data_IF_957657399207
#
_entry.id   IF_957657399207
#
_cell.length_a   1.000
_cell.length_b   1.000
_cell.length_c   1.000
_cell.angle_alpha   90.00
_cell.angle_beta   90.00
_cell.angle_gamma   90.00
#
_symmetry.space_group_name_H-M   'P 1'
#
loop_
_entity.id
_entity.type
_entity.pdbx_description
1 polymer ?
2 branched ?
3 non-polymer ?
4 non-polymer ?
5 non-polymer ?
6 water ?
#
# COMPACT_ATOMS: atom_id res chain seq x y z
N UNK A 10 -9.75 -20.67 -17.73
CA UNK A 10 -9.27 -19.31 -17.50
C UNK A 10 -7.78 -19.17 -17.85
N UNK A 11 -7.28 -17.94 -17.88
CA UNK A 11 -5.93 -17.67 -18.37
C UNK A 11 -5.10 -16.71 -17.50
N UNK A 12 -3.78 -16.79 -17.64
CA UNK A 12 -2.88 -15.84 -17.01
C UNK A 12 -3.14 -14.45 -17.56
N UNK A 13 -3.30 -13.47 -16.68
CA UNK A 13 -3.47 -12.10 -17.14
C UNK A 13 -2.18 -11.55 -17.75
N UNK A 14 -2.32 -10.83 -18.85
CA UNK A 14 -1.18 -10.12 -19.44
C UNK A 14 -1.36 -8.61 -19.38
N UNK A 15 -0.31 -7.90 -18.97
CA UNK A 15 -0.35 -6.44 -18.92
C UNK A 15 -0.19 -5.81 -20.31
N UNK A 16 -1.25 -5.86 -21.12
CA UNK A 16 -1.18 -5.36 -22.49
C UNK A 16 -1.66 -3.92 -22.65
N UNK A 17 -2.29 -3.37 -21.62
CA UNK A 17 -2.90 -2.05 -21.72
C UNK A 17 -2.11 -0.95 -21.03
N UNK A 18 -2.42 0.30 -21.34
CA UNK A 18 -1.81 1.43 -20.66
C UNK A 18 -2.81 2.05 -19.70
N UNK A 19 -2.38 3.06 -18.95
CA UNK A 19 -3.30 3.75 -18.06
C UNK A 19 -4.30 4.59 -18.84
N UNK A 20 -5.52 4.69 -18.33
CA UNK A 20 -6.49 5.64 -18.84
C UNK A 20 -6.04 7.05 -18.47
N UNK A 21 -6.39 8.03 -19.30
CA UNK A 21 -6.14 9.43 -18.97
C UNK A 21 -6.82 9.75 -17.67
N UNK A 22 -6.08 10.32 -16.73
CA UNK A 22 -6.62 10.62 -15.41
C UNK A 22 -6.93 12.10 -15.29
N UNK A 23 -8.20 12.44 -15.30
CA UNK A 23 -8.60 13.85 -15.20
C UNK A 23 -9.20 14.21 -13.85
N UNK A 24 -9.64 13.20 -13.10
CA UNK A 24 -10.06 13.38 -11.71
C UNK A 24 -10.26 12.00 -11.08
N UNK A 25 -10.71 11.99 -9.83
CA UNK A 25 -10.92 10.74 -9.10
C UNK A 25 -12.34 10.68 -8.57
N UNK A 26 -12.99 9.53 -8.67
CA UNK A 26 -14.31 9.36 -8.09
C UNK A 26 -14.28 8.34 -6.97
N UNK A 27 -15.28 8.39 -6.09
CA UNK A 27 -15.36 7.44 -4.98
C UNK A 27 -15.59 6.03 -5.52
N UNK A 28 -14.87 5.07 -4.95
CA UNK A 28 -14.93 3.69 -5.38
C UNK A 28 -15.45 2.81 -4.24
N UNK A 29 -14.85 2.97 -3.07
CA UNK A 29 -15.26 2.20 -1.90
C UNK A 29 -14.97 2.90 -0.59
N UNK A 30 -15.78 2.57 0.42
CA UNK A 30 -15.62 3.11 1.77
C UNK A 30 -16.35 2.17 2.70
N UNK A 31 -15.69 1.74 3.78
CA UNK A 31 -16.33 0.70 4.59
C UNK A 31 -16.93 1.22 5.91
N UNK A 32 -16.55 2.44 6.32
CA UNK A 32 -17.03 3.00 7.58
C UNK A 32 -16.87 2.03 8.76
N UNK A 33 -15.71 1.37 8.84
CA UNK A 33 -15.52 0.28 9.80
C UNK A 33 -15.60 0.72 11.27
N UNK A 34 -15.00 1.86 11.58
CA UNK A 34 -14.94 2.30 12.97
C UNK A 34 -16.32 2.78 13.45
N UNK A 35 -17.05 3.49 12.59
CA UNK A 35 -18.42 3.89 12.88
C UNK A 35 -19.29 2.68 13.20
N UNK A 36 -19.29 1.72 12.28
CA UNK A 36 -20.10 0.52 12.42
C UNK A 36 -19.62 -0.35 13.58
N UNK A 37 -18.30 -0.43 13.74
CA UNK A 37 -17.70 -1.25 14.77
C UNK A 37 -17.97 -0.78 16.20
N UNK A 38 -18.56 0.41 16.32
CA UNK A 38 -18.94 0.94 17.62
C UNK A 38 -20.00 0.06 18.28
N UNK A 39 -20.83 -0.59 17.48
CA UNK A 39 -21.89 -1.43 18.02
C UNK A 39 -22.05 -2.76 17.30
N UNK A 40 -21.01 -3.19 16.60
CA UNK A 40 -21.04 -4.46 15.91
C UNK A 40 -19.68 -5.13 15.94
N UNK A 41 -19.67 -6.44 15.70
CA UNK A 41 -18.46 -7.24 15.84
C UNK A 41 -17.50 -7.05 14.68
N UNK A 42 -16.94 -5.83 14.59
CA UNK A 42 -15.94 -5.49 13.59
C UNK A 42 -14.53 -5.75 14.13
N UNK A 43 -13.72 -6.45 13.34
CA UNK A 43 -12.34 -6.75 13.71
C UNK A 43 -11.45 -5.50 13.67
N UNK A 44 -10.63 -5.33 14.72
CA UNK A 44 -9.57 -4.33 14.71
C UNK A 44 -8.57 -4.68 13.62
N UNK A 45 -8.18 -3.69 12.81
CA UNK A 45 -7.23 -3.94 11.74
C UNK A 45 -6.23 -2.79 11.59
N UNK A 46 -5.22 -3.01 10.76
CA UNK A 46 -4.42 -1.93 10.18
C UNK A 46 -3.75 -2.46 8.91
N UNK A 47 -3.02 -1.58 8.23
CA UNK A 47 -2.37 -1.91 6.95
C UNK A 47 -3.36 -2.51 5.93
N UNK A 48 -4.42 -1.78 5.60
CA UNK A 48 -5.39 -2.31 4.65
C UNK A 48 -4.95 -2.12 3.21
N UNK A 49 -5.57 -2.86 2.28
CA UNK A 49 -5.43 -2.58 0.86
C UNK A 49 -6.56 -3.21 0.07
N UNK A 50 -6.52 -3.04 -1.24
CA UNK A 50 -7.57 -3.52 -2.12
C UNK A 50 -6.93 -4.36 -3.22
N UNK A 51 -7.56 -5.47 -3.58
CA UNK A 51 -7.08 -6.31 -4.67
C UNK A 51 -8.22 -7.03 -5.38
N UNK A 52 -8.13 -7.11 -6.70
CA UNK A 52 -9.19 -7.67 -7.51
C UNK A 52 -8.89 -9.08 -8.03
N UNK A 53 -9.95 -9.89 -8.10
CA UNK A 53 -9.94 -11.16 -8.79
C UNK A 53 -10.61 -10.91 -10.14
N UNK A 54 -10.62 -11.90 -11.05
CA UNK A 54 -11.32 -11.69 -12.31
C UNK A 54 -12.81 -11.42 -12.18
N UNK A 55 -13.41 -11.80 -11.07
CA UNK A 55 -14.86 -11.67 -10.90
C UNK A 55 -15.29 -10.84 -9.70
N UNK A 56 -14.34 -10.26 -8.98
CA UNK A 56 -14.65 -9.64 -7.70
C UNK A 56 -13.51 -8.76 -7.20
N UNK A 57 -13.84 -7.65 -6.54
CA UNK A 57 -12.83 -6.85 -5.85
C UNK A 57 -13.09 -6.91 -4.36
N UNK A 58 -12.03 -7.03 -3.56
CA UNK A 58 -12.18 -7.19 -2.13
C UNK A 58 -11.23 -6.30 -1.34
N UNK A 59 -11.65 -5.96 -0.13
CA UNK A 59 -10.80 -5.27 0.82
C UNK A 59 -9.89 -6.28 1.51
N UNK A 60 -8.69 -5.85 1.88
CA UNK A 60 -7.72 -6.68 2.59
C UNK A 60 -7.15 -5.89 3.76
N UNK A 61 -6.78 -6.57 4.84
CA UNK A 61 -6.11 -5.91 5.97
C UNK A 61 -5.48 -6.92 6.91
N UNK A 62 -4.66 -6.42 7.83
CA UNK A 62 -4.09 -7.22 8.89
C UNK A 62 -4.93 -7.10 10.16
N UNK A 63 -5.64 -8.17 10.48
CA UNK A 63 -6.45 -8.21 11.69
C UNK A 63 -5.57 -8.26 12.93
N UNK A 64 -6.15 -7.90 14.07
CA UNK A 64 -5.43 -7.98 15.33
C UNK A 64 -6.00 -9.08 16.22
N UNK A 65 -6.87 -9.91 15.64
CA UNK A 65 -7.43 -11.03 16.36
C UNK A 65 -8.31 -10.61 17.53
N UNK A 66 -9.07 -9.53 17.35
CA UNK A 66 -10.00 -9.03 18.34
C UNK A 66 -10.94 -8.02 17.69
N UNK A 67 -12.11 -7.82 18.27
CA UNK A 67 -13.00 -6.75 17.79
C UNK A 67 -12.66 -5.45 18.52
N UNK A 68 -13.20 -4.34 18.02
CA UNK A 68 -12.91 -3.03 18.60
C UNK A 68 -13.50 -2.88 19.99
N UNK A 69 -14.74 -3.35 20.17
CA UNK A 69 -15.38 -3.28 21.48
C UNK A 69 -14.82 -4.30 22.47
N UNK A 70 -14.23 -5.37 21.94
CA UNK A 70 -13.62 -6.39 22.76
C UNK A 70 -12.51 -5.81 23.60
N UNK A 71 -12.35 -6.32 24.81
CA UNK A 71 -11.33 -5.82 25.71
C UNK A 71 -9.91 -6.09 25.20
N UNK A 72 -9.75 -7.12 24.37
CA UNK A 72 -8.43 -7.45 23.82
C UNK A 72 -7.95 -6.46 22.77
N UNK A 73 -8.76 -5.43 22.51
CA UNK A 73 -8.33 -4.38 21.59
C UNK A 73 -7.37 -3.44 22.31
N UNK A 74 -7.27 -3.60 23.64
CA UNK A 74 -6.38 -2.78 24.46
C UNK A 74 -4.93 -3.13 24.17
N UNK A 75 -4.21 -2.22 23.54
CA UNK A 75 -2.82 -2.42 23.21
C UNK A 75 -2.54 -2.80 21.77
N UNK A 76 -3.53 -2.60 20.90
CA UNK A 76 -3.41 -2.99 19.51
C UNK A 76 -2.67 -1.98 18.64
N UNK A 77 -1.97 -1.04 19.28
CA UNK A 77 -1.02 -0.22 18.55
C UNK A 77 0.18 -1.11 18.23
N UNK A 78 0.34 -2.19 18.99
CA UNK A 78 1.48 -3.09 18.81
C UNK A 78 1.40 -3.80 17.45
N UNK A 79 2.54 -3.81 16.76
CA UNK A 79 2.60 -4.19 15.34
C UNK A 79 2.62 -5.68 15.05
N UNK A 80 3.44 -6.43 15.76
CA UNK A 80 3.67 -7.83 15.42
C UNK A 80 3.31 -8.74 16.58
N UNK A 81 2.38 -9.65 16.34
CA UNK A 81 1.99 -10.58 17.38
C UNK A 81 1.47 -11.86 16.74
N UNK A 82 1.21 -12.86 17.57
CA UNK A 82 0.74 -14.14 17.07
C UNK A 82 -0.77 -14.15 16.77
N UNK A 83 -1.43 -13.02 16.99
CA UNK A 83 -2.88 -12.98 16.86
C UNK A 83 -3.28 -12.23 15.59
N UNK A 84 -2.28 -11.85 14.80
CA UNK A 84 -2.53 -11.13 13.56
C UNK A 84 -2.71 -12.11 12.40
N UNK A 85 -3.46 -11.67 11.39
CA UNK A 85 -3.73 -12.49 10.22
C UNK A 85 -4.19 -11.60 9.08
N UNK A 86 -3.78 -11.95 7.86
CA UNK A 86 -4.29 -11.28 6.67
C UNK A 86 -5.71 -11.75 6.37
N UNK A 87 -6.66 -10.83 6.40
CA UNK A 87 -8.05 -11.14 6.10
C UNK A 87 -8.53 -10.38 4.88
N UNK A 88 -9.55 -10.91 4.22
CA UNK A 88 -10.22 -10.18 3.16
C UNK A 88 -11.73 -10.23 3.36
N UNK A 89 -12.44 -9.27 2.79
CA UNK A 89 -13.87 -9.20 2.96
C UNK A 89 -14.44 -8.39 1.80
N UNK A 90 -15.76 -8.49 1.57
CA UNK A 90 -16.35 -7.85 0.38
C UNK A 90 -16.20 -6.33 0.35
N UNK A 91 -15.99 -5.79 -0.85
CA UNK A 91 -15.83 -4.36 -1.09
C UNK A 91 -16.86 -3.50 -0.35
N UNK A 92 -16.35 -2.51 0.39
CA UNK A 92 -17.16 -1.50 1.08
C UNK A 92 -17.99 -2.03 2.28
N UNK A 93 -17.83 -3.30 2.61
CA UNK A 93 -18.36 -3.83 3.87
C UNK A 93 -17.30 -3.66 4.95
N UNK A 94 -17.71 -3.67 6.23
CA UNK A 94 -16.69 -3.61 7.28
C UNK A 94 -16.08 -4.99 7.51
N UNK A 95 -14.84 -5.05 8.02
CA UNK A 95 -14.19 -6.32 8.36
C UNK A 95 -14.76 -6.89 9.65
N UNK A 96 -15.70 -7.82 9.54
CA UNK A 96 -16.33 -8.38 10.72
C UNK A 96 -15.93 -9.83 10.95
N UNK A 97 -16.15 -10.30 12.18
CA UNK A 97 -15.83 -11.67 12.55
C UNK A 97 -16.50 -12.69 11.63
N UNK A 98 -17.71 -12.36 11.18
CA UNK A 98 -18.56 -13.30 10.48
C UNK A 98 -18.42 -13.24 8.95
N UNK A 99 -17.99 -12.12 8.40
CA UNK A 99 -17.91 -11.99 6.95
C UNK A 99 -16.48 -11.95 6.40
N UNK A 100 -15.49 -12.13 7.27
CA UNK A 100 -14.09 -12.07 6.87
C UNK A 100 -13.52 -13.45 6.58
N UNK A 101 -12.72 -13.53 5.52
CA UNK A 101 -12.03 -14.76 5.17
C UNK A 101 -10.54 -14.62 5.47
N UNK A 102 -9.97 -15.58 6.19
CA UNK A 102 -8.55 -15.53 6.47
C UNK A 102 -7.73 -16.11 5.33
N UNK A 103 -6.74 -15.35 4.86
CA UNK A 103 -5.88 -15.77 3.75
C UNK A 103 -4.64 -16.49 4.25
N UNK A 104 -4.02 -15.95 5.29
CA UNK A 104 -2.87 -16.59 5.95
C UNK A 104 -2.51 -15.85 7.23
N UNK A 105 -1.61 -16.43 8.01
CA UNK A 105 -1.28 -15.94 9.35
C UNK A 105 0.04 -15.18 9.39
N UNK A 106 0.02 -13.98 9.96
CA UNK A 106 1.21 -13.14 10.00
C UNK A 106 0.94 -11.66 10.21
N UNK A 107 2.01 -10.87 10.23
CA UNK A 107 1.92 -9.43 10.53
C UNK A 107 2.54 -8.54 9.46
N UNK A 108 2.78 -9.12 8.29
CA UNK A 108 3.17 -8.36 7.10
C UNK A 108 2.80 -9.20 5.91
N UNK A 109 2.24 -8.59 4.87
CA UNK A 109 1.64 -9.38 3.80
C UNK A 109 1.59 -8.71 2.44
N UNK A 110 1.29 -9.53 1.44
CA UNK A 110 0.99 -9.05 0.09
C UNK A 110 0.07 -10.07 -0.58
N UNK A 111 -0.58 -9.68 -1.67
CA UNK A 111 -1.50 -10.58 -2.33
C UNK A 111 -1.86 -10.11 -3.74
N UNK A 112 -2.05 -11.05 -4.65
CA UNK A 112 -2.47 -10.71 -6.01
C UNK A 112 -3.01 -11.92 -6.74
N UNK A 113 -3.87 -11.66 -7.72
CA UNK A 113 -4.41 -12.68 -8.58
C UNK A 113 -3.65 -12.68 -9.91
N UNK A 114 -3.27 -13.87 -10.40
CA UNK A 114 -2.51 -13.96 -11.66
C UNK A 114 -3.42 -14.21 -12.87
N UNK A 115 -4.73 -14.23 -12.62
CA UNK A 115 -5.69 -14.54 -13.65
C UNK A 115 -6.31 -15.91 -13.43
N UNK A 116 -5.49 -16.85 -12.96
CA UNK A 116 -5.98 -18.20 -12.67
C UNK A 116 -6.32 -18.38 -11.20
N UNK A 117 -5.38 -18.00 -10.34
CA UNK A 117 -5.56 -18.15 -8.90
C UNK A 117 -4.88 -17.02 -8.15
N UNK A 118 -5.14 -16.94 -6.86
CA UNK A 118 -4.59 -15.89 -6.02
C UNK A 118 -3.37 -16.36 -5.26
N UNK A 119 -2.32 -15.54 -5.25
CA UNK A 119 -1.18 -15.78 -4.38
C UNK A 119 -1.23 -14.83 -3.17
N UNK A 120 -1.10 -15.38 -1.98
CA UNK A 120 -1.04 -14.57 -0.76
C UNK A 120 0.22 -14.92 0.01
N UNK A 121 0.89 -13.90 0.54
CA UNK A 121 2.11 -14.11 1.30
C UNK A 121 1.99 -13.47 2.67
N UNK A 122 2.27 -14.22 3.72
CA UNK A 122 2.28 -13.67 5.06
C UNK A 122 3.61 -13.96 5.74
N UNK A 123 4.08 -13.00 6.50
CA UNK A 123 5.31 -13.17 7.26
C UNK A 123 4.96 -13.20 8.74
N UNK A 124 5.52 -14.18 9.45
CA UNK A 124 5.32 -14.26 10.90
C UNK A 124 6.62 -14.64 11.59
N UNK A 125 6.61 -14.58 12.91
CA UNK A 125 7.77 -14.96 13.69
C UNK A 125 8.29 -13.83 14.55
N UNK A 126 9.32 -14.12 15.36
CA UNK A 126 10.03 -13.11 16.13
C UNK A 126 10.91 -12.26 15.23
N UNK A 127 11.39 -11.13 15.75
CA UNK A 127 12.18 -10.18 14.95
C UNK A 127 13.43 -10.79 14.34
N UNK A 128 14.04 -11.76 15.00
CA UNK A 128 15.29 -12.33 14.50
C UNK A 128 15.14 -13.70 13.84
N UNK A 129 13.91 -14.09 13.51
CA UNK A 129 13.68 -15.42 12.99
C UNK A 129 12.36 -15.50 12.21
N UNK A 130 12.03 -14.41 11.53
CA UNK A 130 10.78 -14.37 10.78
C UNK A 130 10.90 -15.20 9.51
N UNK A 131 9.74 -15.56 8.95
CA UNK A 131 9.69 -16.34 7.72
C UNK A 131 8.40 -16.10 6.98
N UNK A 132 8.47 -16.17 5.65
CA UNK A 132 7.32 -15.91 4.80
C UNK A 132 6.75 -17.22 4.30
N UNK A 133 5.43 -17.34 4.32
CA UNK A 133 4.77 -18.47 3.70
C UNK A 133 4.00 -17.98 2.47
N UNK A 134 4.24 -18.64 1.34
CA UNK A 134 3.57 -18.27 0.10
C UNK A 134 2.43 -19.22 -0.15
N UNK A 135 1.22 -18.67 -0.16
CA UNK A 135 0.04 -19.45 -0.48
C UNK A 135 -0.34 -19.24 -1.93
N UNK A 136 -0.78 -20.29 -2.60
CA UNK A 136 -1.31 -20.17 -3.94
C UNK A 136 -2.53 -21.07 -4.05
N UNK A 137 -3.63 -20.51 -4.54
CA UNK A 137 -4.89 -21.24 -4.61
C UNK A 137 -5.27 -21.79 -3.24
N UNK A 138 -5.10 -20.94 -2.22
CA UNK A 138 -5.50 -21.19 -0.83
C UNK A 138 -4.77 -22.39 -0.18
N UNK A 139 -3.62 -22.75 -0.72
CA UNK A 139 -2.75 -23.78 -0.17
C UNK A 139 -1.31 -23.26 -0.01
N UNK A 140 -0.63 -23.68 1.07
CA UNK A 140 0.77 -23.26 1.23
C UNK A 140 1.70 -24.00 0.27
N UNK A 141 2.62 -23.27 -0.36
CA UNK A 141 3.37 -23.79 -1.51
C UNK A 141 4.87 -23.58 -1.39
N UNK A 142 5.30 -22.46 -0.81
CA UNK A 142 6.72 -22.17 -0.66
C UNK A 142 6.97 -21.35 0.60
N UNK A 143 8.16 -21.52 1.19
CA UNK A 143 8.54 -20.79 2.41
C UNK A 143 9.90 -20.13 2.25
N UNK A 144 10.03 -18.93 2.83
CA UNK A 144 11.28 -18.18 2.79
C UNK A 144 11.76 -17.74 4.17
N UNK A 145 12.94 -18.18 4.57
CA UNK A 145 13.49 -17.77 5.86
C UNK A 145 14.14 -16.38 5.79
N UNK A 146 14.17 -15.70 6.93
CA UNK A 146 14.86 -14.42 7.07
C UNK A 146 16.31 -14.55 6.64
N UNK A 147 16.83 -13.55 5.93
CA UNK A 147 18.23 -13.59 5.50
C UNK A 147 19.08 -12.56 6.24
N UNK A 148 18.43 -11.69 7.00
CA UNK A 148 19.15 -10.68 7.78
C UNK A 148 18.71 -10.65 9.24
N UNK A 149 17.77 -11.53 9.60
CA UNK A 149 17.37 -11.74 11.00
C UNK A 149 16.92 -10.45 11.68
N UNK A 150 16.22 -9.61 10.94
CA UNK A 150 15.74 -8.34 11.49
C UNK A 150 14.42 -7.90 10.85
N UNK A 151 13.34 -8.57 11.26
CA UNK A 151 11.99 -8.29 10.80
C UNK A 151 11.85 -8.37 9.27
N UNK A 152 11.92 -9.58 8.73
CA UNK A 152 11.58 -9.82 7.33
C UNK A 152 10.18 -9.23 7.05
N UNK A 153 10.07 -8.38 6.03
CA UNK A 153 8.82 -7.66 5.80
C UNK A 153 8.60 -7.37 4.31
N UNK A 154 7.34 -7.17 3.94
CA UNK A 154 7.02 -6.97 2.52
C UNK A 154 6.08 -5.78 2.30
N UNK A 155 5.27 -5.83 1.25
CA UNK A 155 4.68 -4.63 0.66
C UNK A 155 3.51 -3.98 1.41
N UNK A 156 2.64 -4.79 2.00
CA UNK A 156 1.40 -4.32 2.65
C UNK A 156 0.42 -3.70 1.65
N UNK A 157 0.52 -4.12 0.38
CA UNK A 157 -0.50 -3.85 -0.62
C UNK A 157 -0.33 -4.88 -1.71
N UNK A 158 -1.16 -4.83 -2.74
CA UNK A 158 -1.19 -5.91 -3.73
C UNK A 158 0.05 -5.92 -4.64
N UNK A 159 0.45 -7.13 -5.04
CA UNK A 159 1.47 -7.30 -6.06
C UNK A 159 0.79 -7.32 -7.42
N UNK A 160 1.58 -7.45 -8.48
CA UNK A 160 1.04 -7.46 -9.84
C UNK A 160 1.60 -8.64 -10.60
N UNK A 161 0.78 -9.28 -11.42
CA UNK A 161 1.23 -10.43 -12.17
C UNK A 161 1.18 -10.19 -13.67
N UNK A 162 2.17 -10.71 -14.37
CA UNK A 162 2.18 -10.71 -15.82
C UNK A 162 2.58 -12.10 -16.33
N UNK A 163 1.67 -12.69 -17.10
CA UNK A 163 1.88 -14.04 -17.64
C UNK A 163 2.25 -15.05 -16.55
N UNK A 164 1.60 -14.95 -15.41
CA UNK A 164 1.81 -15.89 -14.34
C UNK A 164 3.00 -15.57 -13.45
N UNK A 165 3.74 -14.52 -13.78
CA UNK A 165 4.90 -14.12 -12.98
C UNK A 165 4.56 -12.95 -12.09
N UNK A 166 4.76 -13.11 -10.78
CA UNK A 166 4.41 -12.08 -9.81
C UNK A 166 5.61 -11.67 -8.98
N UNK A 167 6.12 -10.46 -9.24
CA UNK A 167 7.22 -9.87 -8.47
C UNK A 167 6.75 -9.36 -7.12
N UNK A 168 7.54 -9.63 -6.09
CA UNK A 168 7.23 -9.15 -4.74
C UNK A 168 8.48 -8.56 -4.13
N UNK A 169 8.36 -7.37 -3.55
CA UNK A 169 9.50 -6.71 -2.93
C UNK A 169 9.55 -6.98 -1.43
N UNK A 170 10.67 -7.56 -0.99
CA UNK A 170 10.93 -7.85 0.43
C UNK A 170 12.06 -7.00 0.98
N UNK A 171 12.00 -6.70 2.28
CA UNK A 171 13.11 -6.05 2.94
C UNK A 171 13.43 -6.78 4.24
N UNK A 172 14.72 -6.87 4.55
CA UNK A 172 15.18 -7.49 5.80
C UNK A 172 16.37 -6.71 6.31
N UNK A 173 16.36 -6.35 7.59
CA UNK A 173 17.41 -5.53 8.15
C UNK A 173 16.89 -4.27 8.82
N UNK A 174 17.76 -3.30 9.04
CA UNK A 174 17.38 -2.11 9.80
C UNK A 174 16.35 -1.25 9.08
N UNK A 175 15.44 -0.67 9.85
CA UNK A 175 14.47 0.27 9.30
C UNK A 175 15.01 1.69 9.24
N UNK A 176 16.23 1.89 9.76
CA UNK A 176 16.79 3.24 9.89
C UNK A 176 18.27 3.27 9.47
N UNK A 177 18.58 2.52 8.44
CA UNK A 177 19.94 2.44 7.92
C UNK A 177 19.91 1.48 6.74
N UNK A 178 21.08 1.17 6.18
CA UNK A 178 21.15 0.20 5.08
C UNK A 178 20.53 -1.14 5.45
N UNK A 179 19.75 -1.71 4.54
CA UNK A 179 19.07 -2.97 4.80
C UNK A 179 19.14 -3.87 3.56
N UNK A 180 18.71 -5.12 3.68
CA UNK A 180 18.76 -6.06 2.56
C UNK A 180 17.42 -6.22 1.85
N UNK A 181 17.26 -5.52 0.73
CA UNK A 181 16.03 -5.60 -0.05
C UNK A 181 16.20 -6.58 -1.22
N UNK A 182 15.18 -7.41 -1.42
CA UNK A 182 15.19 -8.41 -2.49
C UNK A 182 13.91 -8.34 -3.29
N UNK A 183 14.01 -8.58 -4.60
CA UNK A 183 12.81 -8.76 -5.41
C UNK A 183 12.68 -10.23 -5.75
N UNK A 184 11.57 -10.81 -5.33
CA UNK A 184 11.26 -12.19 -5.62
C UNK A 184 10.30 -12.29 -6.78
N UNK A 185 10.53 -13.28 -7.64
CA UNK A 185 9.64 -13.53 -8.75
C UNK A 185 8.98 -14.88 -8.57
N UNK A 186 7.66 -14.87 -8.38
CA UNK A 186 6.92 -16.11 -8.18
C UNK A 186 6.10 -16.50 -9.41
N UNK A 187 5.90 -17.79 -9.57
CA UNK A 187 4.89 -18.27 -10.49
C UNK A 187 4.18 -19.45 -9.86
N UNK A 188 2.86 -19.35 -9.74
CA UNK A 188 2.05 -20.37 -9.07
C UNK A 188 2.59 -20.65 -7.67
N UNK A 189 3.06 -19.59 -7.01
CA UNK A 189 3.56 -19.70 -5.65
C UNK A 189 4.98 -20.19 -5.52
N UNK A 190 5.53 -20.75 -6.60
CA UNK A 190 6.90 -21.25 -6.58
C UNK A 190 7.88 -20.13 -6.90
N UNK A 191 9.11 -20.26 -6.41
CA UNK A 191 10.12 -19.23 -6.61
C UNK A 191 10.91 -19.47 -7.90
N UNK A 192 10.84 -18.52 -8.82
CA UNK A 192 11.57 -18.60 -10.07
C UNK A 192 12.96 -18.02 -9.92
N UNK A 193 13.05 -16.95 -9.13
CA UNK A 193 14.26 -16.15 -9.07
C UNK A 193 14.14 -15.12 -7.97
N UNK A 194 15.27 -14.75 -7.37
CA UNK A 194 15.29 -13.54 -6.56
C UNK A 194 16.59 -12.80 -6.84
N UNK A 195 16.57 -11.49 -6.62
CA UNK A 195 17.74 -10.67 -6.84
C UNK A 195 17.81 -9.54 -5.83
N UNK A 196 19.02 -9.19 -5.42
CA UNK A 196 19.24 -8.08 -4.51
C UNK A 196 18.88 -6.76 -5.17
N UNK A 197 18.48 -5.78 -4.36
CA UNK A 197 18.11 -4.46 -4.87
C UNK A 197 19.28 -3.79 -5.59
N UNK A 198 19.00 -3.24 -6.77
CA UNK A 198 19.98 -2.52 -7.55
C UNK A 198 19.48 -1.10 -7.83
N UNK A 199 20.31 -0.26 -8.42
CA UNK A 199 19.91 1.11 -8.71
C UNK A 199 20.35 2.10 -7.65
N UNK A 200 19.77 3.31 -7.68
CA UNK A 200 20.24 4.38 -6.81
C UNK A 200 19.40 4.59 -5.54
N UNK A 201 18.30 3.83 -5.40
CA UNK A 201 17.49 3.93 -4.19
C UNK A 201 18.26 3.40 -2.98
N UNK A 202 18.26 4.17 -1.90
CA UNK A 202 19.12 3.87 -0.75
C UNK A 202 18.42 3.10 0.38
N UNK A 203 17.10 3.03 0.34
CA UNK A 203 16.34 2.32 1.36
C UNK A 203 14.90 2.09 0.91
N UNK A 204 14.43 0.85 1.07
CA UNK A 204 13.14 0.45 0.53
C UNK A 204 12.21 -0.17 1.58
N UNK A 205 11.02 0.41 1.74
CA UNK A 205 9.99 -0.17 2.58
C UNK A 205 8.64 -0.08 1.89
N UNK A 206 7.82 -1.11 2.08
CA UNK A 206 6.39 -1.07 1.77
C UNK A 206 6.03 -0.52 0.39
N UNK A 207 6.42 -1.24 -0.66
CA UNK A 207 6.21 -0.81 -2.04
C UNK A 207 4.75 -0.91 -2.50
N UNK A 208 4.28 0.15 -3.17
CA UNK A 208 2.96 0.15 -3.81
C UNK A 208 3.13 -0.01 -5.31
N UNK A 209 2.50 -1.02 -5.88
CA UNK A 209 2.79 -1.38 -7.27
C UNK A 209 1.56 -1.37 -8.16
N UNK A 210 1.80 -1.15 -9.44
CA UNK A 210 0.77 -1.29 -10.46
C UNK A 210 1.44 -1.70 -11.77
N UNK A 211 0.65 -2.28 -12.66
CA UNK A 211 1.16 -2.81 -13.91
C UNK A 211 0.57 -2.13 -15.13
N UNK A 212 1.40 -1.93 -16.13
CA UNK A 212 1.04 -1.25 -17.35
C UNK A 212 1.93 -1.80 -18.47
N UNK A 213 1.38 -2.01 -19.67
CA UNK A 213 2.15 -2.40 -20.87
C UNK A 213 3.47 -3.13 -20.61
N UNK A 214 3.36 -4.30 -19.98
CA UNK A 214 4.46 -5.24 -19.75
C UNK A 214 5.45 -4.74 -18.68
N UNK A 215 5.21 -3.54 -18.14
CA UNK A 215 6.07 -3.02 -17.09
C UNK A 215 5.38 -2.90 -15.73
N UNK A 216 6.12 -3.14 -14.66
CA UNK A 216 5.56 -2.97 -13.32
C UNK A 216 6.27 -1.85 -12.55
N UNK A 217 5.50 -0.88 -12.07
CA UNK A 217 6.05 0.26 -11.34
C UNK A 217 5.70 0.17 -9.86
N UNK A 218 6.72 0.33 -9.01
CA UNK A 218 6.52 0.32 -7.57
C UNK A 218 6.99 1.62 -6.93
N UNK A 219 6.13 2.22 -6.12
CA UNK A 219 6.51 3.42 -5.38
C UNK A 219 6.61 3.06 -3.91
N UNK A 220 7.75 3.37 -3.32
CA UNK A 220 8.06 2.86 -1.99
C UNK A 220 8.28 3.94 -0.94
N UNK A 221 8.79 3.52 0.20
CA UNK A 221 9.01 4.39 1.35
C UNK A 221 10.47 4.33 1.78
N UNK A 222 11.17 5.46 1.72
CA UNK A 222 12.51 5.54 2.30
C UNK A 222 12.36 5.93 3.77
N UNK A 223 12.54 4.96 4.66
CA UNK A 223 12.35 5.21 6.09
C UNK A 223 13.62 5.71 6.77
N UNK A 224 14.68 5.91 5.98
CA UNK A 224 15.98 6.27 6.54
C UNK A 224 16.27 7.77 6.47
N UNK A 225 16.53 8.29 5.28
CA UNK A 225 16.92 9.70 5.17
C UNK A 225 16.08 10.53 4.22
N UNK A 226 15.29 9.88 3.37
CA UNK A 226 14.60 10.59 2.30
C UNK A 226 13.15 10.91 2.53
N UNK A 227 12.73 12.05 1.98
CA UNK A 227 11.34 12.45 2.00
C UNK A 227 10.80 12.50 0.59
N UNK A 228 11.67 12.22 -0.39
CA UNK A 228 11.22 11.87 -1.73
C UNK A 228 11.02 10.36 -1.75
N UNK A 229 10.22 9.85 -2.67
CA UNK A 229 9.93 8.41 -2.66
C UNK A 229 10.78 7.63 -3.64
N UNK A 230 11.39 6.54 -3.16
CA UNK A 230 12.11 5.63 -4.06
C UNK A 230 11.14 4.94 -5.00
N UNK A 231 11.63 4.60 -6.19
CA UNK A 231 10.82 3.94 -7.20
C UNK A 231 11.57 2.74 -7.74
N UNK A 232 10.87 1.61 -7.86
CA UNK A 232 11.41 0.41 -8.46
C UNK A 232 10.63 0.10 -9.74
N UNK A 233 11.33 0.00 -10.85
CA UNK A 233 10.71 -0.38 -12.11
C UNK A 233 11.12 -1.80 -12.47
N UNK A 234 10.14 -2.69 -12.48
CA UNK A 234 10.40 -4.11 -12.69
C UNK A 234 9.98 -4.58 -14.08
N UNK A 235 10.87 -5.29 -14.74
CA UNK A 235 10.55 -6.03 -15.96
C UNK A 235 10.18 -7.46 -15.58
N UNK A 236 8.88 -7.81 -15.67
CA UNK A 236 8.43 -9.14 -15.25
C UNK A 236 8.74 -10.26 -16.24
N UNK A 237 9.12 -9.94 -17.47
CA UNK A 237 9.47 -10.96 -18.44
C UNK A 237 10.95 -11.35 -18.34
N UNK A 238 11.82 -10.33 -18.30
CA UNK A 238 13.25 -10.55 -18.11
C UNK A 238 13.58 -10.79 -16.64
N UNK A 239 12.63 -10.47 -15.76
CA UNK A 239 12.80 -10.57 -14.32
C UNK A 239 14.02 -9.79 -13.86
N UNK A 240 14.04 -8.52 -14.24
CA UNK A 240 15.08 -7.56 -13.87
C UNK A 240 14.43 -6.27 -13.38
N UNK A 241 15.22 -5.38 -12.79
CA UNK A 241 14.68 -4.14 -12.26
C UNK A 241 15.71 -3.01 -12.19
N UNK A 242 15.22 -1.78 -12.09
CA UNK A 242 16.06 -0.63 -11.77
C UNK A 242 15.40 0.11 -10.62
N UNK A 243 16.13 1.05 -10.01
CA UNK A 243 15.54 1.87 -8.96
C UNK A 243 16.15 3.25 -8.92
N UNK A 244 15.34 4.20 -8.47
CA UNK A 244 15.76 5.58 -8.29
C UNK A 244 14.75 6.25 -7.35
N UNK A 245 14.76 7.58 -7.31
CA UNK A 245 13.73 8.31 -6.58
C UNK A 245 12.86 9.10 -7.56
N UNK A 246 11.67 9.50 -7.12
CA UNK A 246 10.92 10.51 -7.85
C UNK A 246 11.69 11.83 -7.82
N UNK A 247 12.08 12.32 -9.00
CA UNK A 247 12.91 13.51 -9.12
C UNK A 247 12.21 14.79 -8.70
N UNK A 248 10.88 14.77 -8.67
CA UNK A 248 10.10 15.97 -8.44
C UNK A 248 10.36 16.60 -7.07
N UNK A 249 10.39 17.94 -7.00
CA UNK A 249 10.51 18.63 -5.72
C UNK A 249 9.20 18.58 -4.94
N UNK A 250 8.15 18.05 -5.55
CA UNK A 250 6.91 17.77 -4.82
C UNK A 250 7.12 16.50 -4.00
N UNK A 251 7.49 16.68 -2.74
CA UNK A 251 7.85 15.58 -1.85
C UNK A 251 6.61 14.91 -1.29
N UNK A 252 6.60 13.58 -1.30
CA UNK A 252 5.37 12.86 -0.98
C UNK A 252 5.46 11.87 0.18
N UNK A 253 6.54 11.92 0.96
CA UNK A 253 6.57 11.12 2.18
C UNK A 253 5.98 11.93 3.33
N UNK A 254 5.93 11.31 4.51
CA UNK A 254 5.47 11.98 5.73
C UNK A 254 6.14 11.36 6.97
N UNK A 255 6.73 12.18 7.84
CA UNK A 255 6.86 13.64 7.71
C UNK A 255 7.85 14.02 6.62
N UNK A 256 7.94 15.31 6.30
CA UNK A 256 8.74 15.75 5.17
C UNK A 256 9.02 17.24 5.29
N UNK A 257 10.14 17.70 4.72
CA UNK A 257 10.42 19.13 4.61
C UNK A 257 9.38 19.81 3.73
N UNK A 258 9.41 21.14 3.68
CA UNK A 258 8.60 21.84 2.71
C UNK A 258 9.15 21.62 1.30
N UNK A 259 8.29 21.76 0.30
CA UNK A 259 8.69 21.55 -1.09
C UNK A 259 9.73 22.57 -1.52
N UNK A 260 10.88 22.09 -1.99
CA UNK A 260 11.89 22.98 -2.59
C UNK A 260 11.56 23.26 -4.06
N UNK A 261 12.53 23.78 -4.82
CA UNK A 261 12.35 23.99 -6.24
C UNK A 261 13.18 23.02 -7.06
N UNK A 262 14.09 22.31 -6.40
CA UNK A 262 14.83 21.24 -7.06
C UNK A 262 14.78 19.94 -6.27
N UNK A 263 14.28 18.89 -6.91
CA UNK A 263 14.24 17.57 -6.29
C UNK A 263 15.53 16.80 -6.53
N UNK A 264 15.55 15.55 -6.03
CA UNK A 264 16.70 14.67 -6.19
C UNK A 264 16.28 13.35 -6.84
N UNK A 265 17.06 12.89 -7.80
CA UNK A 265 16.71 11.71 -8.60
C UNK A 265 17.38 10.44 -8.11
N UNK A 266 18.60 10.56 -7.59
CA UNK A 266 19.40 9.40 -7.25
C UNK A 266 19.93 9.44 -5.84
N UNK A 267 19.29 10.24 -4.99
CA UNK A 267 19.63 10.30 -3.58
C UNK A 267 18.45 10.82 -2.78
N UNK A 268 18.42 10.50 -1.47
CA UNK A 268 17.31 10.95 -0.61
C UNK A 268 17.29 12.47 -0.42
N UNK A 269 16.09 13.07 -0.38
CA UNK A 269 15.98 14.47 0.01
C UNK A 269 15.94 14.55 1.53
N UNK A 270 16.87 15.31 2.12
CA UNK A 270 17.15 15.34 3.56
C UNK A 270 16.25 16.26 4.39
N UNK A 271 16.29 16.09 5.72
CA UNK A 271 15.53 16.95 6.61
C UNK A 271 14.72 16.15 7.62
N UNK A 272 14.28 14.96 7.22
CA UNK A 272 13.55 14.09 8.12
C UNK A 272 14.14 12.68 8.10
N UNK A 273 14.54 12.20 9.27
CA UNK A 273 15.14 10.88 9.36
C UNK A 273 14.28 9.90 10.13
N UNK A 274 14.49 8.61 9.85
CA UNK A 274 13.97 7.53 10.67
C UNK A 274 12.45 7.50 10.80
N UNK A 275 11.76 7.89 9.74
CA UNK A 275 10.31 7.76 9.70
C UNK A 275 9.82 7.87 8.27
N UNK A 276 8.52 7.67 8.08
CA UNK A 276 7.93 7.71 6.76
C UNK A 276 6.51 7.18 6.84
N UNK A 277 5.89 7.01 5.68
CA UNK A 277 4.56 6.41 5.61
C UNK A 277 4.45 5.69 4.27
N UNK A 278 3.73 4.58 4.23
CA UNK A 278 3.49 3.90 2.97
C UNK A 278 2.68 4.80 2.07
N UNK A 279 3.11 4.94 0.82
CA UNK A 279 2.44 5.80 -0.14
C UNK A 279 2.51 5.23 -1.54
N UNK A 280 1.99 5.97 -2.52
CA UNK A 280 1.93 5.48 -3.89
C UNK A 280 2.05 6.62 -4.88
N UNK A 281 2.25 6.29 -6.14
CA UNK A 281 2.13 7.24 -7.22
C UNK A 281 1.81 6.51 -8.51
N UNK A 282 1.25 7.23 -9.47
CA UNK A 282 1.12 6.74 -10.84
C UNK A 282 2.01 7.58 -11.75
N UNK A 283 3.03 6.95 -12.32
CA UNK A 283 4.02 7.67 -13.11
C UNK A 283 3.83 7.40 -14.59
N UNK A 284 3.24 8.36 -15.29
CA UNK A 284 2.80 8.12 -16.65
C UNK A 284 2.98 9.35 -17.54
N UNK A 285 4.19 9.88 -17.60
CA UNK A 285 4.48 11.05 -18.41
C UNK A 285 3.63 12.24 -18.00
N UNK A 286 2.85 12.77 -18.94
CA UNK A 286 1.99 13.91 -18.63
C UNK A 286 0.77 13.50 -17.79
N UNK A 287 0.56 12.19 -17.67
CA UNK A 287 -0.58 11.66 -16.94
C UNK A 287 -0.18 11.24 -15.54
N UNK A 288 0.83 11.91 -14.99
CA UNK A 288 1.39 11.53 -13.70
C UNK A 288 0.66 12.18 -12.53
N UNK A 289 0.22 11.33 -11.59
CA UNK A 289 -0.44 11.80 -10.38
C UNK A 289 0.27 11.27 -9.14
N UNK A 290 0.49 12.16 -8.17
CA UNK A 290 1.12 11.77 -6.91
C UNK A 290 0.15 11.92 -5.76
N UNK A 291 0.24 11.02 -4.79
CA UNK A 291 -0.52 11.15 -3.57
C UNK A 291 0.39 11.54 -2.42
N UNK A 292 -0.18 12.23 -1.43
CA UNK A 292 0.55 12.54 -0.21
C UNK A 292 -0.39 13.06 0.87
N UNK A 293 0.07 12.98 2.12
CA UNK A 293 -0.64 13.61 3.22
C UNK A 293 -0.58 15.12 3.04
N UNK A 294 -1.61 15.82 3.51
CA UNK A 294 -1.60 17.28 3.43
C UNK A 294 -0.59 17.86 4.44
N UNK A 295 -0.65 17.39 5.69
CA UNK A 295 0.30 17.81 6.71
C UNK A 295 1.72 17.35 6.37
N UNK A 296 2.71 18.16 6.71
CA UNK A 296 4.11 17.77 6.53
C UNK A 296 4.64 17.16 7.81
N UNK A 297 3.83 17.21 8.87
CA UNK A 297 4.29 16.81 10.19
C UNK A 297 3.63 15.51 10.67
N UNK A 298 2.37 15.31 10.34
CA UNK A 298 1.65 14.13 10.82
C UNK A 298 0.79 13.50 9.73
N UNK A 299 0.27 12.32 10.04
CA UNK A 299 -0.55 11.57 9.10
C UNK A 299 -1.98 12.08 9.09
N UNK A 300 -2.16 13.30 8.60
CA UNK A 300 -3.49 13.87 8.46
C UNK A 300 -3.67 14.49 7.09
N UNK A 301 -4.88 14.35 6.56
CA UNK A 301 -5.20 14.85 5.23
C UNK A 301 -4.63 13.95 4.15
N UNK A 302 -5.25 14.00 2.98
CA UNK A 302 -4.68 13.34 1.81
C UNK A 302 -5.09 14.09 0.56
N UNK A 303 -4.17 14.21 -0.39
CA UNK A 303 -4.44 14.92 -1.63
C UNK A 303 -3.79 14.22 -2.82
N UNK A 304 -4.38 14.39 -3.99
CA UNK A 304 -3.77 13.95 -5.24
C UNK A 304 -3.27 15.16 -6.00
N UNK A 305 -2.08 15.06 -6.57
CA UNK A 305 -1.50 16.16 -7.32
C UNK A 305 -1.03 15.71 -8.71
N UNK A 306 -1.48 16.42 -9.73
CA UNK A 306 -1.04 16.10 -11.09
C UNK A 306 0.29 16.78 -11.37
N UNK A 307 1.36 15.99 -11.38
CA UNK A 307 2.71 16.53 -11.57
C UNK A 307 3.37 15.91 -12.80
N UNK A 308 3.29 16.61 -13.94
CA UNK A 308 3.78 16.07 -15.21
C UNK A 308 5.26 15.68 -15.12
N UNK A 309 5.55 14.45 -15.54
CA UNK A 309 6.90 13.92 -15.54
C UNK A 309 7.60 13.99 -14.18
N UNK A 310 6.85 13.75 -13.11
CA UNK A 310 7.41 13.81 -11.75
C UNK A 310 8.60 12.87 -11.60
N UNK A 311 8.55 11.74 -12.30
CA UNK A 311 9.59 10.72 -12.18
C UNK A 311 10.95 11.21 -12.68
N UNK A 312 10.95 11.99 -13.76
CA UNK A 312 12.22 12.37 -14.39
C UNK A 312 12.58 13.87 -14.33
N UNK A 313 11.61 14.73 -14.04
CA UNK A 313 11.83 16.19 -14.07
C UNK A 313 11.99 16.78 -12.67
N UNK A 314 13.20 17.23 -12.33
CA UNK A 314 13.47 17.66 -10.97
C UNK A 314 13.04 19.09 -10.68
N UNK A 315 12.33 19.71 -11.63
CA UNK A 315 11.76 21.03 -11.40
C UNK A 315 10.24 20.98 -11.40
N UNK A 316 9.67 19.80 -11.67
CA UNK A 316 8.24 19.68 -11.93
C UNK A 316 7.34 20.03 -10.74
N UNK A 317 6.29 20.78 -11.03
CA UNK A 317 5.35 21.27 -10.01
C UNK A 317 3.91 20.90 -10.42
N UNK A 318 2.96 20.94 -9.46
CA UNK A 318 1.58 20.55 -9.76
C UNK A 318 0.88 21.51 -10.70
N UNK A 319 -0.04 20.99 -11.51
CA UNK A 319 -0.85 21.81 -12.38
C UNK A 319 -2.34 21.53 -12.17
N UNK A 320 -2.63 20.54 -11.35
CA UNK A 320 -4.00 20.17 -11.00
C UNK A 320 -3.96 19.30 -9.75
N UNK A 321 -5.07 19.26 -9.02
CA UNK A 321 -5.13 18.46 -7.81
C UNK A 321 -6.54 18.11 -7.38
N UNK A 322 -6.63 17.22 -6.39
CA UNK A 322 -7.90 16.87 -5.78
C UNK A 322 -7.67 16.48 -4.33
N UNK A 323 -8.43 17.10 -3.43
CA UNK A 323 -8.39 16.74 -2.01
C UNK A 323 -9.23 15.51 -1.74
N UNK A 324 -8.66 14.54 -1.05
CA UNK A 324 -9.36 13.31 -0.73
C UNK A 324 -9.82 13.29 0.73
N UNK A 325 -8.91 13.67 1.62
CA UNK A 325 -9.21 13.76 3.05
C UNK A 325 -8.76 15.13 3.58
N UNK A 326 -9.63 15.82 4.32
CA UNK A 326 -9.27 17.12 4.88
C UNK A 326 -8.12 17.00 5.87
N UNK A 327 -7.34 18.08 6.01
CA UNK A 327 -6.21 18.09 6.93
C UNK A 327 -6.64 17.87 8.37
N UNK A 328 -7.87 18.27 8.68
CA UNK A 328 -8.42 18.09 10.02
C UNK A 328 -8.78 16.64 10.33
N UNK A 329 -8.62 15.75 9.36
CA UNK A 329 -8.96 14.35 9.54
C UNK A 329 -7.75 13.44 9.40
N UNK A 330 -7.73 12.36 10.19
CA UNK A 330 -6.59 11.47 10.18
C UNK A 330 -6.54 10.62 8.92
N UNK A 331 -5.34 10.38 8.42
CA UNK A 331 -5.15 9.49 7.28
C UNK A 331 -4.23 8.35 7.71
N UNK A 332 -3.32 7.95 6.83
CA UNK A 332 -2.45 6.82 7.12
C UNK A 332 -1.79 6.27 5.86
N UNK A 333 -1.60 4.96 5.83
CA UNK A 333 -1.07 4.31 4.63
C UNK A 333 -1.93 4.58 3.41
N UNK A 334 -1.30 4.56 2.24
CA UNK A 334 -2.03 4.63 0.98
C UNK A 334 -1.31 3.77 -0.03
N UNK A 335 -2.04 3.29 -1.02
CA UNK A 335 -1.45 2.36 -1.96
C UNK A 335 -2.27 2.19 -3.22
N UNK A 336 -1.69 1.54 -4.20
CA UNK A 336 -2.28 1.44 -5.52
C UNK A 336 -2.83 0.06 -5.80
N UNK A 337 -3.86 0.00 -6.64
CA UNK A 337 -4.39 -1.23 -7.17
C UNK A 337 -5.14 -0.90 -8.45
N UNK A 338 -5.35 -1.91 -9.29
CA UNK A 338 -6.17 -1.72 -10.50
C UNK A 338 -7.00 -2.96 -10.79
N UNK A 339 -8.18 -2.76 -11.36
CA UNK A 339 -8.95 -3.90 -11.84
C UNK A 339 -8.46 -4.29 -13.24
N UNK A 340 -7.55 -5.25 -13.29
CA UNK A 340 -6.97 -5.70 -14.55
C UNK A 340 -7.93 -6.54 -15.40
N UNK A 341 -9.14 -6.76 -14.90
CA UNK A 341 -10.10 -7.57 -15.65
C UNK A 341 -11.35 -6.77 -16.01
N UNK A 342 -11.29 -5.45 -15.84
CA UNK A 342 -12.36 -4.57 -16.28
C UNK A 342 -12.42 -4.50 -17.80
N UNK A 343 -13.51 -3.95 -18.32
CA UNK A 343 -13.64 -3.81 -19.76
C UNK A 343 -13.05 -2.47 -20.22
N UNK A 344 -12.69 -2.40 -21.49
CA UNK A 344 -12.08 -1.19 -22.02
C UNK A 344 -10.68 -1.44 -22.55
N UNK A 345 -10.13 -0.44 -23.23
CA UNK A 345 -8.83 -0.58 -23.86
C UNK A 345 -7.71 0.00 -22.98
N UNK A 346 -8.03 0.32 -21.74
CA UNK A 346 -7.02 0.81 -20.80
C UNK A 346 -7.32 0.45 -19.35
N UNK A 347 -6.28 0.48 -18.53
CA UNK A 347 -6.43 0.24 -17.09
C UNK A 347 -6.77 1.52 -16.37
N UNK A 348 -7.74 1.48 -15.48
CA UNK A 348 -8.08 2.67 -14.73
C UNK A 348 -7.37 2.64 -13.39
N UNK A 349 -6.59 3.68 -13.13
CA UNK A 349 -5.83 3.82 -11.90
C UNK A 349 -6.76 3.92 -10.69
N UNK A 350 -6.42 3.18 -9.64
CA UNK A 350 -7.12 3.29 -8.37
C UNK A 350 -6.16 3.43 -7.22
N UNK A 351 -6.70 3.77 -6.04
CA UNK A 351 -5.92 3.77 -4.82
C UNK A 351 -6.84 3.75 -3.61
N UNK A 352 -6.24 3.46 -2.47
CA UNK A 352 -6.94 3.48 -1.20
C UNK A 352 -6.18 4.38 -0.24
N UNK A 353 -6.86 4.85 0.79
CA UNK A 353 -6.21 5.55 1.88
C UNK A 353 -6.67 4.91 3.19
N UNK A 354 -5.71 4.55 4.03
CA UNK A 354 -6.01 4.05 5.37
C UNK A 354 -6.34 5.22 6.28
N UNK A 355 -7.48 5.15 6.95
CA UNK A 355 -7.88 6.20 7.88
C UNK A 355 -7.72 5.72 9.31
N UNK A 356 -6.57 6.02 9.90
CA UNK A 356 -6.22 5.50 11.21
C UNK A 356 -6.93 6.26 12.31
N UNK A 357 -7.56 5.50 13.22
CA UNK A 357 -8.19 6.08 14.39
C UNK A 357 -7.61 5.42 15.62
N UNK A 358 -7.59 6.15 16.73
CA UNK A 358 -7.06 5.63 17.97
C UNK A 358 -5.63 6.08 18.22
N UNK A 359 -4.82 5.20 18.79
CA UNK A 359 -3.47 5.58 19.15
C UNK A 359 -2.53 5.58 17.95
N UNK A 360 -1.47 6.41 17.99
CA UNK A 360 -1.08 7.28 19.11
C UNK A 360 -1.84 8.61 19.18
N UNK A 361 -2.38 9.07 18.06
CA UNK A 361 -2.96 10.41 17.97
C UNK A 361 -4.21 10.64 18.85
N UNK A 362 -4.95 9.57 19.12
CA UNK A 362 -6.18 9.68 19.90
C UNK A 362 -6.14 8.74 21.11
N UNK A 363 -5.45 9.13 22.17
CA UNK A 363 -5.16 8.20 23.27
C UNK A 363 -6.23 8.16 24.36
N UNK A 364 -7.41 8.71 24.10
CA UNK A 364 -8.54 8.54 25.01
C UNK A 364 -9.00 7.09 24.97
N UNK A 365 -8.86 6.45 23.80
CA UNK A 365 -9.08 5.02 23.69
C UNK A 365 -7.75 4.31 23.78
N UNK A 366 -7.77 3.00 24.02
CA UNK A 366 -6.54 2.24 24.17
C UNK A 366 -6.26 1.38 22.95
N UNK A 367 -7.08 1.53 21.91
CA UNK A 367 -6.92 0.72 20.71
C UNK A 367 -6.42 1.54 19.52
N UNK A 368 -5.99 0.83 18.48
CA UNK A 368 -5.64 1.44 17.21
C UNK A 368 -6.33 0.66 16.10
N UNK A 369 -7.11 1.36 15.27
CA UNK A 369 -7.74 0.69 14.14
C UNK A 369 -7.83 1.65 12.98
N UNK A 370 -8.59 1.28 11.97
CA UNK A 370 -8.70 2.10 10.78
C UNK A 370 -9.97 1.80 10.02
N UNK A 371 -10.33 2.69 9.10
CA UNK A 371 -11.29 2.31 8.07
C UNK A 371 -10.66 2.62 6.73
N UNK A 372 -11.37 2.37 5.65
CA UNK A 372 -10.80 2.53 4.33
C UNK A 372 -11.65 3.46 3.46
N UNK A 373 -10.97 4.33 2.73
CA UNK A 373 -11.60 5.03 1.62
C UNK A 373 -10.83 4.70 0.34
N UNK A 374 -11.54 4.58 -0.77
CA UNK A 374 -10.96 4.10 -2.02
C UNK A 374 -11.47 4.89 -3.22
N UNK A 375 -10.59 5.24 -4.16
CA UNK A 375 -10.93 6.06 -5.32
C UNK A 375 -10.46 5.44 -6.63
N UNK A 376 -11.10 5.81 -7.74
CA UNK A 376 -10.63 5.41 -9.07
C UNK A 376 -10.62 6.60 -10.03
N UNK A 377 -9.84 6.50 -11.09
CA UNK A 377 -9.69 7.62 -12.01
C UNK A 377 -10.89 7.76 -12.94
N UNK A 378 -11.13 8.98 -13.38
CA UNK A 378 -12.16 9.28 -14.35
C UNK A 378 -11.55 10.16 -15.45
N UNK A 379 -12.07 10.05 -16.66
CA UNK A 379 -11.67 10.95 -17.74
C UNK A 379 -12.55 12.20 -17.72
N UNK A 380 -13.60 12.19 -16.91
CA UNK A 380 -14.38 13.40 -16.68
C UNK A 380 -13.66 14.28 -15.65
N UNK A 381 -13.98 15.56 -15.63
CA UNK A 381 -13.45 16.45 -14.60
C UNK A 381 -14.48 16.59 -13.47
N UNK A 382 -14.48 15.62 -12.55
CA UNK A 382 -15.52 15.53 -11.53
C UNK A 382 -15.29 16.43 -10.33
N UNK A 383 -16.39 16.88 -9.72
CA UNK A 383 -16.33 17.65 -8.49
C UNK A 383 -15.72 16.82 -7.38
N UNK A 384 -15.10 17.48 -6.41
CA UNK A 384 -14.46 16.77 -5.32
C UNK A 384 -15.23 16.90 -4.01
N UNK A 385 -15.12 15.88 -3.17
CA UNK A 385 -15.61 15.93 -1.80
C UNK A 385 -14.43 15.60 -0.91
N UNK A 386 -14.68 15.45 0.39
CA UNK A 386 -13.67 14.93 1.29
C UNK A 386 -14.27 13.77 2.08
N UNK A 387 -13.45 12.75 2.35
CA UNK A 387 -13.95 11.50 2.90
C UNK A 387 -13.30 11.13 4.21
N UNK A 388 -13.84 11.65 5.32
CA UNK A 388 -13.28 11.33 6.64
C UNK A 388 -13.75 9.96 7.11
N UNK A 389 -13.14 9.45 8.17
CA UNK A 389 -13.54 8.16 8.71
C UNK A 389 -14.94 8.25 9.28
N UNK A 390 -15.21 9.32 10.01
CA UNK A 390 -16.57 9.63 10.43
C UNK A 390 -16.98 9.14 11.80
N UNK A 391 -16.07 8.46 12.51
CA UNK A 391 -16.39 8.00 13.84
C UNK A 391 -16.16 9.11 14.86
N UNK A 392 -16.91 9.06 15.96
CA UNK A 392 -16.70 9.99 17.06
C UNK A 392 -16.11 9.24 18.28
N UNK A 393 -14.88 9.60 18.64
CA UNK A 393 -14.16 8.96 19.73
C UNK A 393 -14.93 8.94 21.04
N UNK A 394 -15.64 10.03 21.33
CA UNK A 394 -16.49 10.14 22.53
C UNK A 394 -17.37 8.92 22.78
N UNK A 395 -17.91 8.36 21.70
CA UNK A 395 -18.82 7.22 21.79
C UNK A 395 -18.13 5.95 22.28
N UNK A 396 -16.81 5.90 22.10
CA UNK A 396 -16.03 4.72 22.48
C UNK A 396 -15.50 4.79 23.90
N UNK A 397 -15.74 5.92 24.57
CA UNK A 397 -15.32 6.08 25.97
C UNK A 397 -16.39 5.60 26.93
#
# INVERSE_FOLDING_TARGET
GSGDSGSPGRNFNNLTKGLCTINSWHIYGKDNAVRIGESSDVLVTREPYVSCDPDECRFYALSQGTTIRGKHSNGTIHDRSQYRALISWPLSSPPTVYNSRVECIGWSSTSCHDGKSRMSICISGPNNNASAVVWYNRRPVAEINTWARNILRTQESECVCHNGVCPVVFTDGSATGPADTRIYYFKEGKILKWESLTGTAKHIEECSCYGERTGITCTCRDNWQGSNRPVIQIDPVAMTHTSQYICSPVLTDNPRPNDPNIGKCNDPYPGNNNNGVKGFSYLDGANTWLGRTISTASRSGYEMLKVPNALTDDRSKPIQGQTIVLNADWSGYSGSFMDYWAEGDCYRACFYVELIRGRPKEDKVWWTSNSIVSMCSSTEFLGQWNWPDGAKIEYFL
#
